data_IF_184690104530
#
_entry.id   IF_184690104530
#
_cell.length_a   1.000
_cell.length_b   1.000
_cell.length_c   1.000
_cell.angle_alpha   90.00
_cell.angle_beta   90.00
_cell.angle_gamma   90.00
#
_symmetry.space_group_name_H-M   'P 1'
#
loop_
_entity.id
_entity.type
_entity.pdbx_description
1 polymer ?
#
# COMPACT_ATOMS: atom_id res chain seq x y z
N UNK A 1 1.58 -2.96 -11.64
CA UNK A 1 1.29 -3.53 -10.45
C UNK A 1 0.50 -3.69 -9.56
N UNK A 2 -0.67 -4.79 -9.94
CA UNK A 2 -2.00 -4.84 -9.78
C UNK A 2 -2.10 -6.50 -9.56
N UNK A 3 -1.06 -7.15 -10.44
CA UNK A 3 -0.96 -8.83 -11.20
C UNK A 3 -0.05 -8.81 -10.05
N UNK A 4 1.44 -8.80 -9.24
CA UNK A 4 2.28 -9.33 -8.88
C UNK A 4 1.85 -9.74 -7.76
N UNK A 5 1.86 -11.13 -7.12
CA UNK A 5 1.51 -11.84 -5.85
C UNK A 5 2.66 -11.09 -4.72
N UNK A 6 3.56 -10.61 -5.10
CA UNK A 6 4.42 -10.11 -4.04
C UNK A 6 4.56 -8.56 -3.77
N UNK A 7 3.17 -7.91 -4.19
CA UNK A 7 2.93 -6.66 -4.44
C UNK A 7 1.78 -6.44 -3.66
N UNK A 8 1.66 -5.34 -2.25
CA UNK A 8 0.33 -4.76 -1.34
C UNK A 8 0.37 -3.22 -1.42
N UNK A 9 -0.81 -2.84 -1.25
CA UNK A 9 -2.28 -3.42 -1.71
C UNK A 9 -1.93 -3.95 -2.99
N UNK A 10 -3.35 -4.46 -2.91
CA UNK A 10 -3.94 -5.13 -4.50
C UNK A 10 -5.13 -5.31 -5.12
N UNK A 11 -5.81 -4.80 -5.78
CA UNK A 11 -6.82 -4.67 -6.36
C UNK A 11 -7.90 -5.97 -5.88
N UNK A 12 -8.85 -5.16 -5.05
CA UNK A 12 -10.01 -6.43 -4.87
C UNK A 12 -9.44 -7.49 -3.96
N UNK A 13 -8.49 -7.34 -3.12
CA UNK A 13 -7.82 -8.48 -2.61
C UNK A 13 -7.27 -7.74 -1.17
N UNK A 14 -8.33 -8.31 0.25
CA UNK A 14 -7.79 -7.83 1.36
C UNK A 14 -6.81 -8.26 2.09
N UNK A 15 -5.97 -7.30 2.34
CA UNK A 15 -4.63 -7.80 2.34
C UNK A 15 -4.68 -8.65 3.65
N UNK A 16 -3.66 -9.79 3.74
CA UNK A 16 -3.86 -10.28 4.86
C UNK A 16 -3.36 -10.04 6.39
N UNK A 17 -3.58 -10.60 7.30
CA UNK A 17 -3.70 -10.44 8.62
C UNK A 17 -1.78 -9.81 8.42
N UNK A 18 -1.04 -10.79 8.26
CA UNK A 18 0.79 -10.77 7.71
C UNK A 18 1.16 -9.26 7.48
N UNK A 19 0.58 -9.09 5.91
CA UNK A 19 0.51 -7.94 5.23
C UNK A 19 0.02 -6.64 6.05
N UNK A 20 -0.69 -6.55 6.65
CA UNK A 20 -1.38 -5.75 7.70
C UNK A 20 -0.49 -5.11 8.45
N UNK A 21 0.23 -6.10 9.17
CA UNK A 21 1.04 -5.86 10.37
C UNK A 21 2.44 -5.44 10.04
N UNK A 22 3.13 -6.29 8.76
CA UNK A 22 3.91 -5.56 8.18
C UNK A 22 3.86 -4.16 8.04
N UNK A 23 2.73 -3.70 6.98
CA UNK A 23 2.76 -2.37 6.85
C UNK A 23 2.51 -1.23 7.93
N UNK A 24 1.71 -2.30 9.17
CA UNK A 24 1.59 -1.08 10.06
C UNK A 24 2.83 -0.88 10.90
N UNK A 25 4.10 -1.96 10.90
CA UNK A 25 5.29 -1.74 11.14
C UNK A 25 6.07 -0.94 10.70
N UNK A 26 6.00 -0.82 9.19
CA UNK A 26 6.87 0.50 8.41
C UNK A 26 5.83 1.55 8.93
N UNK A 27 4.76 1.87 8.85
CA UNK A 27 3.69 3.16 9.42
C UNK A 27 4.97 3.61 10.57
N UNK A 28 4.46 3.14 12.01
CA UNK A 28 4.83 2.97 13.13
C UNK A 28 6.77 3.88 12.98
N UNK A 29 7.40 3.10 12.59
CA UNK A 29 8.74 3.77 11.92
C UNK A 29 9.24 4.67 11.51
N UNK A 30 7.72 5.27 10.67
CA UNK A 30 7.59 6.55 9.93
C UNK A 30 6.93 7.85 10.91
N UNK A 31 6.22 7.19 11.76
CA UNK A 31 5.28 8.03 12.68
C UNK A 31 3.96 8.59 12.13
N UNK A 32 3.74 7.45 10.87
CA UNK A 32 2.29 8.06 10.07
C UNK A 32 1.16 7.22 10.33
N UNK A 33 -0.02 7.67 10.91
CA UNK A 33 -1.12 6.99 11.32
C UNK A 33 -1.62 6.03 9.98
N UNK A 34 -1.78 4.66 10.51
CA UNK A 34 -2.15 4.01 9.06
C UNK A 34 -3.39 3.20 9.22
N UNK A 35 -4.35 2.95 7.87
CA UNK A 35 -5.74 2.18 7.52
C UNK A 35 -4.58 0.58 7.30
N UNK A 36 -4.50 -0.35 7.68
CA UNK A 36 -4.13 -1.55 7.49
C UNK A 36 -5.07 -2.51 6.49
N UNK A 37 -6.49 -1.95 6.56
CA UNK A 37 -7.65 -2.60 5.28
C UNK A 37 -7.28 -1.94 3.85
N UNK A 38 -6.56 -0.46 4.03
CA UNK A 38 -6.47 -0.25 2.50
C UNK A 38 -5.28 0.70 2.01
N UNK A 39 -3.87 0.29 3.09
CA UNK A 39 -2.74 0.81 3.22
C UNK A 39 -2.57 2.01 3.02
N UNK A 40 -3.27 2.91 3.16
CA UNK A 40 -3.81 4.78 3.50
C UNK A 40 -2.81 4.34 4.66
N UNK A 41 -1.59 5.46 4.44
CA UNK A 41 -0.65 6.49 5.35
C UNK A 41 -1.60 7.85 5.12
N UNK A 42 -2.37 7.98 6.59
CA UNK A 42 -2.86 9.77 6.73
C UNK A 42 -1.69 10.29 7.09
N UNK A 43 -2.16 11.45 6.63
CA UNK A 43 -0.90 13.21 6.97
C UNK A 43 -0.73 13.68 6.46
N UNK A 44 -0.39 15.09 6.41
CA UNK A 44 0.13 16.49 5.92
C UNK A 44 1.32 16.38 4.69
N UNK A 45 1.29 15.00 3.89
CA UNK A 45 1.94 14.23 3.00
C UNK A 45 1.97 15.55 1.94
N UNK A 46 3.36 16.57 1.96
CA UNK A 46 3.48 17.19 1.01
C UNK A 46 4.18 16.57 -0.19
N UNK A 47 4.04 16.04 -1.45
CA UNK A 47 4.73 15.50 -2.76
C UNK A 47 6.11 15.38 -2.50
N UNK A 48 7.07 14.63 -2.08
CA UNK A 48 8.48 14.89 -2.16
C UNK A 48 8.77 14.22 -3.31
N UNK A 49 9.05 14.51 -4.46
CA UNK A 49 9.43 14.20 -5.70
C UNK A 49 9.36 15.23 -6.39
N UNK A 50 10.46 15.14 -7.31
CA UNK A 50 10.47 15.55 -9.05
C UNK A 50 11.10 15.03 -10.19
N UNK A 51 10.32 14.59 -11.61
CA UNK A 51 8.95 15.13 -11.99
C UNK A 51 7.96 14.67 -11.39
N UNK A 52 6.93 15.03 -11.56
CA UNK A 52 5.39 15.11 -11.42
C UNK A 52 5.59 13.96 -12.30
N UNK A 53 5.40 12.65 -12.12
CA UNK A 53 5.27 11.52 -13.26
C UNK A 53 3.43 11.90 -13.30
N UNK A 54 3.26 11.86 -14.43
CA UNK A 54 1.88 11.48 -15.43
C UNK A 54 2.06 10.29 -15.59
N UNK A 55 0.73 9.29 -14.96
CA UNK A 55 0.75 7.99 -15.57
C UNK A 55 -0.63 7.77 -16.19
N UNK A 56 -0.43 6.80 -17.34
CA UNK A 56 -1.79 6.50 -18.05
C UNK A 56 -1.83 4.88 -17.30
N UNK A 57 -3.14 5.52 -16.33
CA UNK A 57 -3.49 4.23 -15.86
C UNK A 57 -5.40 3.96 -15.93
N UNK A 58 -5.26 2.76 -16.44
CA UNK A 58 -6.99 2.30 -16.95
C UNK A 58 -7.85 2.76 -15.22
N UNK A 59 -9.06 2.73 -15.78
CA UNK A 59 -9.81 3.10 -14.12
C UNK A 59 -9.76 2.12 -13.51
N UNK A 60 -9.40 1.04 -13.72
CA UNK A 60 -9.42 0.12 -13.18
C UNK A 60 -7.76 -0.29 -12.00
N UNK A 61 -7.15 0.24 -12.47
CA UNK A 61 -5.89 0.37 -11.94
C UNK A 61 -5.63 1.74 -10.75
N UNK A 62 -6.58 2.69 -10.81
CA UNK A 62 -7.02 4.03 -10.31
C UNK A 62 -7.87 3.27 -8.76
N UNK A 63 -8.35 1.81 -9.29
CA UNK A 63 -9.28 1.83 -7.76
C UNK A 63 -8.46 1.77 -6.46
N UNK A 64 -7.17 1.24 -6.68
CA UNK A 64 -6.41 1.25 -5.54
C UNK A 64 -6.00 3.12 -4.64
N UNK A 65 -6.28 3.42 -5.83
CA UNK A 65 -6.52 4.73 -4.71
C UNK A 65 -7.46 6.13 -4.42
N UNK A 66 -8.88 4.84 -4.87
CA UNK A 66 -10.26 5.78 -4.21
C UNK A 66 -9.94 5.82 -2.52
N UNK A 67 -9.46 5.00 -2.00
CA UNK A 67 -9.75 5.34 -0.08
C UNK A 67 -8.39 6.72 0.01
N UNK A 68 -7.46 7.05 -0.85
CA UNK A 68 -6.54 7.98 -0.73
C UNK A 68 -6.81 9.62 -0.88
N UNK A 69 -7.09 9.86 0.11
CA UNK A 69 -7.94 11.76 0.38
C UNK A 69 -6.32 12.54 -0.01
N UNK A 70 -6.32 12.91 -1.31
CA UNK A 70 -4.90 14.06 -1.18
C UNK A 70 -5.21 15.09 -1.10
N UNK A 71 -6.41 15.62 -0.85
CA UNK A 71 -6.88 17.50 -0.11
C UNK A 71 -5.97 17.09 1.47
N UNK A 72 -5.99 16.21 2.17
CA UNK A 72 -5.25 15.84 3.59
C UNK A 72 -4.16 15.56 3.24
N UNK A 73 -3.51 15.57 2.26
CA UNK A 73 -1.80 14.77 2.27
C UNK A 73 -1.88 12.93 2.36
N UNK A 74 -3.02 12.32 2.48
CA UNK A 74 -2.78 10.97 2.30
C UNK A 74 -1.99 10.27 1.13
N UNK A 75 -1.47 9.36 1.42
CA UNK A 75 -0.38 8.82 0.78
C UNK A 75 -0.63 6.96 0.68
N UNK A 76 -0.48 6.26 -0.33
CA UNK A 76 -1.00 4.79 -0.36
C UNK A 76 0.84 4.26 -0.04
N UNK A 77 0.79 3.38 1.26
CA UNK A 77 1.84 2.89 1.09
C UNK A 77 1.97 1.64 0.10
N UNK A 78 2.88 1.24 -0.94
CA UNK A 78 3.25 0.36 -1.86
C UNK A 78 4.24 -0.35 -0.99
N UNK A 79 4.32 -1.66 -1.33
CA UNK A 79 5.08 -2.94 -0.56
C UNK A 79 5.40 -3.69 -1.65
N UNK A 80 6.66 -3.94 -2.05
CA UNK A 80 6.73 -4.73 -3.26
C UNK A 80 8.16 -5.94 -2.55
N UNK A 81 8.05 -7.10 -2.55
CA UNK A 81 9.40 -7.83 -2.94
C UNK A 81 10.07 -8.31 -4.09
N UNK A 82 11.41 -8.24 -4.47
CA UNK A 82 11.96 -8.98 -5.74
C UNK A 82 13.35 -9.50 -5.25
N UNK A 83 13.00 -10.63 -5.87
CA UNK A 83 12.90 -11.45 -6.92
C UNK A 83 11.22 -11.94 -6.75
N UNK A 84 11.23 -12.16 -4.95
CA UNK A 84 9.76 -12.81 -4.80
C UNK A 84 9.49 -12.92 -2.91
N UNK A 85 8.34 -13.07 -2.78
CA UNK A 85 8.22 -12.50 -1.29
C UNK A 85 8.20 -13.42 -0.16
N UNK A 86 8.38 -13.00 0.85
CA UNK A 86 8.46 -14.05 1.84
C UNK A 86 7.27 -15.35 2.27
N UNK A 87 8.19 -16.36 2.54
CA UNK A 87 7.36 -17.57 2.42
C UNK A 87 5.69 -17.03 3.16
N UNK A 88 4.91 -17.60 2.80
CA UNK A 88 3.20 -17.27 3.56
C UNK A 88 3.08 -15.72 3.69
N UNK A 89 3.31 -15.37 2.69
CA UNK A 89 3.04 -13.36 2.21
C UNK A 89 1.57 -13.93 2.02
N UNK A 90 1.01 -14.52 1.43
CA UNK A 90 -0.01 -14.28 0.44
C UNK A 90 -1.19 -15.57 1.60
N UNK A 91 -0.26 -16.55 2.73
CA UNK A 91 -1.38 -16.78 3.36
C UNK A 91 -2.39 -15.83 4.41
N UNK A 92 -3.90 -16.30 4.55
CA UNK A 92 -4.79 -15.88 5.09
C UNK A 92 -5.24 -15.70 6.93
N UNK A 93 -4.30 -16.20 7.08
CA UNK A 93 -4.41 -16.82 8.72
C UNK A 93 -2.58 -16.26 9.58
N UNK A 94 -2.40 -16.30 8.78
CA UNK A 94 -0.82 -16.28 9.07
C UNK A 94 -0.51 -14.57 9.98
N UNK A 95 0.11 -14.29 10.91
CA UNK A 95 0.41 -13.05 11.89
C UNK A 95 1.70 -13.42 12.22
N UNK A 96 2.65 -12.12 12.19
CA UNK A 96 3.81 -11.99 12.62
C UNK A 96 4.14 -12.17 14.32
#
# INVERSE_FOLDING_TARGET
>A
MSKNGSVVPRRGVRPTPWQQAVGAAIAAAYGSPFDPGTFVCKGSGVPIGYPVIELDCTPEEWELFAPVDRSKGDSLLGISWSPDAPPRWDDPEVTP
#
